data_IF_524481923843
#
_entry.id   IF_524481923843
#
_cell.length_a   1.000
_cell.length_b   1.000
_cell.length_c   1.000
_cell.angle_alpha   90.00
_cell.angle_beta   90.00
_cell.angle_gamma   90.00
#
_symmetry.space_group_name_H-M   'P 1'
#
loop_
_entity.id
_entity.type
_entity.pdbx_description
1 polymer ?
#
# COMPACT_ATOMS: atom_id res chain seq x y z
N UNK A 1 32.93 24.16 3.05
CA UNK A 1 32.24 24.82 2.06
C UNK A 1 31.20 23.78 1.81
N UNK A 2 29.83 23.76 2.31
CA UNK A 2 28.98 23.36 2.09
C UNK A 2 27.89 23.65 0.56
N UNK A 3 27.91 22.68 -0.61
CA UNK A 3 27.44 23.09 -1.69
C UNK A 3 26.04 22.66 -1.91
N UNK A 4 25.05 23.95 -1.11
CA UNK A 4 23.60 23.69 -1.37
C UNK A 4 23.27 23.98 -3.28
N UNK A 5 22.83 22.53 -3.12
CA UNK A 5 22.06 22.56 -5.16
C UNK A 5 21.08 22.89 -5.08
N UNK A 6 20.29 23.84 -5.17
CA UNK A 6 18.64 23.97 -5.33
C UNK A 6 18.12 23.73 -6.66
N UNK A 7 17.33 22.46 -6.72
CA UNK A 7 16.77 22.05 -7.35
C UNK A 7 15.59 21.74 -7.54
N UNK A 8 14.77 22.71 -8.00
CA UNK A 8 13.18 22.97 -8.26
C UNK A 8 12.49 22.77 -6.92
N UNK A 9 12.84 23.27 -5.72
CA UNK A 9 12.81 23.49 -4.15
C UNK A 9 13.00 22.72 -3.86
N UNK A 10 13.49 21.73 -3.58
CA UNK A 10 14.10 20.34 -3.08
C UNK A 10 15.49 19.90 -3.30
N UNK A 11 15.91 20.49 -1.80
CA UNK A 11 17.42 20.70 -1.49
C UNK A 11 17.79 19.06 -1.24
N UNK A 12 18.92 18.35 -1.71
CA UNK A 12 19.94 17.74 -1.59
C UNK A 12 20.91 18.50 -1.22
N UNK A 13 21.05 17.76 0.33
CA UNK A 13 22.38 18.06 1.09
C UNK A 13 23.77 17.40 0.89
N UNK A 14 24.41 17.45 -0.14
CA UNK A 14 25.75 16.61 -0.12
C UNK A 14 26.94 16.89 0.81
N UNK A 15 26.83 16.44 2.38
CA UNK A 15 28.17 16.74 2.99
C UNK A 15 28.97 16.32 2.62
N UNK A 16 30.27 17.29 2.23
CA UNK A 16 31.51 16.97 2.02
C UNK A 16 31.55 16.80 3.41
N UNK A 17 31.59 15.95 4.33
CA UNK A 17 32.24 15.10 5.42
C UNK A 17 33.40 14.37 4.88
N UNK A 18 34.47 13.97 5.54
CA UNK A 18 35.45 12.91 5.52
C UNK A 18 34.96 11.74 6.60
N UNK A 19 34.62 11.23 5.87
CA UNK A 19 34.19 9.57 7.27
C UNK A 19 33.14 9.29 6.94
N UNK A 20 33.19 7.82 6.64
CA UNK A 20 31.88 6.84 6.81
C UNK A 20 30.29 6.93 5.67
N UNK A 21 30.47 5.73 5.01
CA UNK A 21 29.94 5.67 3.90
C UNK A 21 28.78 5.75 4.21
N UNK A 22 27.78 5.38 5.83
CA UNK A 22 26.30 5.45 5.92
C UNK A 22 25.65 6.88 6.50
N UNK A 23 25.97 7.42 6.22
CA UNK A 23 25.58 9.25 6.41
C UNK A 23 24.89 9.73 5.01
N UNK A 24 25.23 8.81 4.11
CA UNK A 24 25.27 9.58 2.53
C UNK A 24 23.39 9.76 2.02
N UNK A 25 22.65 9.40 3.11
CA UNK A 25 21.79 9.22 2.47
C UNK A 25 20.02 9.84 2.95
N UNK A 26 20.44 10.07 4.17
CA UNK A 26 19.28 10.23 4.85
C UNK A 26 18.14 11.93 5.45
N UNK A 27 18.40 13.07 4.59
CA UNK A 27 17.44 14.25 4.79
C UNK A 27 17.08 14.44 3.90
N UNK A 28 15.71 14.42 3.71
CA UNK A 28 14.20 14.68 2.40
C UNK A 28 13.78 15.78 3.37
N UNK A 29 14.26 17.19 3.31
CA UNK A 29 13.52 18.20 3.41
C UNK A 29 12.74 19.19 2.52
N UNK A 30 11.73 19.41 2.27
CA UNK A 30 11.46 20.49 1.62
C UNK A 30 11.37 21.55 2.49
N UNK A 31 11.42 22.80 2.16
CA UNK A 31 12.13 24.12 2.22
C UNK A 31 10.97 25.35 1.91
N UNK A 32 10.31 25.85 3.31
CA UNK A 32 9.34 27.46 2.56
C UNK A 32 10.57 28.47 2.61
N UNK A 33 10.88 29.65 2.23
CA UNK A 33 11.61 30.58 2.69
C UNK A 33 10.77 31.38 3.39
N UNK A 34 10.71 32.30 4.25
CA UNK A 34 10.41 34.15 4.89
C UNK A 34 9.15 33.23 5.62
N UNK A 35 9.41 31.84 6.39
CA UNK A 35 8.19 31.47 7.14
C UNK A 35 8.76 31.01 8.60
N UNK A 36 7.89 31.25 9.86
CA UNK A 36 8.32 30.69 11.11
C UNK A 36 7.12 29.72 11.14
N UNK A 37 7.23 29.06 12.61
CA UNK A 37 6.39 28.35 13.15
C UNK A 37 6.01 29.38 14.20
N UNK A 38 4.54 29.99 14.63
CA UNK A 38 3.89 30.14 15.13
C UNK A 38 4.02 28.93 17.01
N UNK A 39 5.05 29.78 17.62
CA UNK A 39 4.55 28.86 19.22
C UNK A 39 2.98 28.71 19.56
N UNK A 40 2.50 27.54 20.11
CA UNK A 40 1.61 26.69 20.08
C UNK A 40 2.10 25.28 21.25
N UNK A 41 0.86 24.93 21.54
CA UNK A 41 1.46 23.70 22.89
C UNK A 41 2.07 22.39 22.04
N UNK A 42 1.98 22.46 20.74
CA UNK A 42 2.92 21.22 20.20
C UNK A 42 4.51 21.73 19.63
N UNK A 43 4.62 23.32 19.83
CA UNK A 43 5.76 23.56 19.65
C UNK A 43 7.31 23.70 20.39
N UNK A 44 8.14 22.68 19.93
CA UNK A 44 9.36 22.99 21.18
C UNK A 44 10.16 23.87 20.66
N UNK A 45 10.82 24.96 21.43
CA UNK A 45 11.88 25.59 20.68
C UNK A 45 12.76 25.19 21.39
N UNK A 46 13.88 26.09 20.67
CA UNK A 46 15.57 25.60 20.91
C UNK A 46 16.52 26.38 20.20
N UNK A 47 17.88 26.87 20.54
CA UNK A 47 18.58 27.23 19.61
C UNK A 47 19.57 26.31 18.42
N UNK A 48 19.18 26.93 17.60
CA UNK A 48 20.41 26.16 16.72
C UNK A 48 20.95 27.12 15.65
N UNK A 49 21.96 26.60 15.34
CA UNK A 49 23.44 27.75 14.82
C UNK A 49 23.21 27.60 12.97
N UNK A 50 21.87 26.90 12.61
CA UNK A 50 21.95 26.45 11.60
C UNK A 50 20.42 26.13 11.40
N UNK A 51 20.04 26.30 9.99
CA UNK A 51 18.66 25.40 9.58
C UNK A 51 18.84 23.83 9.58
N UNK A 52 20.55 23.29 9.28
CA UNK A 52 20.75 22.26 9.12
C UNK A 52 20.57 21.36 10.39
N UNK A 53 21.25 22.35 11.43
CA UNK A 53 21.32 21.78 12.69
C UNK A 53 19.85 21.72 13.48
N UNK A 54 18.69 22.45 12.94
CA UNK A 54 17.71 22.07 13.08
C UNK A 54 17.06 21.63 12.27
N UNK A 55 17.18 20.95 11.41
CA UNK A 55 16.34 19.71 10.59
C UNK A 55 16.96 18.75 11.25
N UNK A 56 18.23 18.42 11.81
CA UNK A 56 18.85 17.47 12.63
C UNK A 56 18.14 17.35 13.63
N UNK A 57 17.50 18.35 14.25
CA UNK A 57 17.06 18.20 15.97
C UNK A 57 16.07 17.44 15.64
N UNK A 58 15.03 17.87 14.44
CA UNK A 58 13.75 17.28 13.97
C UNK A 58 13.63 15.87 13.80
N UNK A 59 14.77 15.44 12.84
CA UNK A 59 15.36 14.54 12.56
C UNK A 59 15.12 13.61 14.05
N UNK A 60 15.81 14.15 14.80
CA UNK A 60 16.05 13.06 16.40
C UNK A 60 14.80 13.12 17.07
N UNK A 61 14.39 14.09 16.75
CA UNK A 61 12.86 14.00 17.62
C UNK A 61 11.72 12.84 16.74
N UNK A 62 10.94 12.20 17.57
CA UNK A 62 10.31 11.02 17.08
C UNK A 62 9.15 11.58 16.08
N UNK A 63 8.34 12.43 17.24
CA UNK A 63 7.20 13.13 16.95
C UNK A 63 7.10 14.27 15.49
N UNK A 64 8.68 14.82 15.54
CA UNK A 64 8.78 16.05 14.89
C UNK A 64 8.25 16.13 13.29
N UNK A 65 7.41 16.80 13.14
CA UNK A 65 6.77 16.77 11.60
C UNK A 65 7.33 18.01 10.49
N UNK A 66 7.34 19.28 11.18
CA UNK A 66 8.17 20.59 10.53
C UNK A 66 9.18 21.17 11.79
N UNK A 67 9.86 22.06 11.31
CA UNK A 67 10.69 22.73 11.99
C UNK A 67 10.47 24.36 11.69
N UNK A 68 11.13 25.27 12.21
CA UNK A 68 11.09 26.30 11.46
C UNK A 68 12.40 27.32 11.87
N UNK A 69 13.61 27.77 11.22
CA UNK A 69 14.47 28.19 11.64
C UNK A 69 14.39 30.03 11.49
N UNK A 70 15.08 30.84 12.00
CA UNK A 70 15.11 31.91 12.01
C UNK A 70 16.48 32.64 11.98
N UNK A 71 17.08 33.28 11.32
CA UNK A 71 18.41 33.33 11.13
C UNK A 71 18.96 34.55 11.96
N UNK A 72 18.12 35.69 12.59
CA UNK A 72 17.77 36.69 12.75
C UNK A 72 18.40 36.03 14.62
N UNK A 73 17.87 35.09 15.07
CA UNK A 73 17.57 35.11 16.28
C UNK A 73 17.90 33.40 16.61
N UNK A 74 18.33 32.94 15.85
CA UNK A 74 18.88 31.37 15.65
C UNK A 74 18.24 30.66 16.45
N UNK A 75 17.02 30.90 16.20
CA UNK A 75 15.70 30.15 17.15
C UNK A 75 15.80 29.07 16.05
N UNK A 76 15.05 27.58 16.58
CA UNK A 76 14.72 26.57 15.88
C UNK A 76 13.33 26.37 16.42
N UNK A 77 12.23 26.20 15.68
CA UNK A 77 11.37 25.39 16.58
C UNK A 77 10.87 24.48 15.96
N UNK A 78 10.26 23.06 16.65
CA UNK A 78 10.08 21.85 16.27
C UNK A 78 8.65 22.05 16.07
N UNK A 79 7.43 21.09 15.63
CA UNK A 79 6.65 20.92 16.09
C UNK A 79 6.30 19.84 15.08
N UNK A 80 5.44 18.99 15.98
CA UNK A 80 4.74 17.87 15.29
C UNK A 80 3.59 17.86 14.59
N UNK A 81 3.25 18.53 14.16
CA UNK A 81 2.29 19.00 13.18
C UNK A 81 2.73 19.20 11.58
N UNK A 82 2.22 18.66 10.84
CA UNK A 82 2.56 18.40 9.49
C UNK A 82 2.52 19.99 8.49
N UNK A 83 1.34 20.46 9.28
CA UNK A 83 0.61 21.44 8.74
C UNK A 83 0.49 22.68 9.64
N UNK A 84 1.46 23.35 10.22
CA UNK A 84 1.81 24.18 11.07
C UNK A 84 0.88 25.42 10.72
N UNK A 85 0.69 26.36 12.23
CA UNK A 85 0.65 28.31 11.84
C UNK A 85 1.73 28.44 11.73
N UNK A 86 1.57 29.42 11.05
CA UNK A 86 2.95 29.78 10.73
C UNK A 86 2.83 31.83 9.63
N UNK A 87 3.56 32.58 10.35
CA UNK A 87 3.53 33.78 10.35
C UNK A 87 4.85 34.07 9.07
N UNK A 88 4.86 35.13 7.91
CA UNK A 88 5.79 35.37 7.34
C UNK A 88 7.31 36.32 8.04
N UNK A 89 8.31 35.73 7.95
CA UNK A 89 9.47 36.47 8.29
C UNK A 89 10.21 36.56 7.45
N UNK A 90 11.07 37.84 6.94
CA UNK A 90 12.33 37.97 6.17
C UNK A 90 13.30 37.09 6.36
N UNK A 91 13.61 36.61 7.76
CA UNK A 91 14.98 35.58 8.12
C UNK A 91 14.01 34.31 8.31
N UNK A 92 13.27 33.94 7.78
CA UNK A 92 12.63 32.56 8.51
C UNK A 92 12.53 31.92 7.56
N UNK A 93 12.67 30.13 7.82
CA UNK A 93 12.96 28.86 6.85
C UNK A 93 11.95 28.86 7.47
N UNK A 94 10.98 27.65 6.85
CA UNK A 94 10.15 26.47 7.44
C UNK A 94 10.86 25.18 6.54
N UNK A 95 10.56 23.93 7.35
CA UNK A 95 11.22 22.94 6.66
C UNK A 95 10.43 21.63 7.23
N UNK A 96 9.88 21.01 6.21
CA UNK A 96 9.24 19.84 6.14
C UNK A 96 9.55 18.95 5.90
N UNK A 97 9.53 17.61 6.98
CA UNK A 97 10.12 16.29 7.14
C UNK A 97 9.61 15.49 5.70
N UNK A 98 10.49 15.32 5.36
CA UNK A 98 10.05 14.72 3.82
C UNK A 98 9.72 12.71 4.46
N UNK A 99 8.40 12.82 4.78
CA UNK A 99 8.52 11.15 4.66
C UNK A 99 8.80 10.32 3.32
N UNK A 100 8.82 9.43 3.24
CA UNK A 100 9.20 8.73 2.05
C UNK A 100 7.60 7.85 2.26
N UNK A 101 6.75 7.75 1.21
CA UNK A 101 5.67 7.55 0.90
C UNK A 101 5.41 6.04 1.47
N UNK A 102 4.57 5.80 2.69
CA UNK A 102 4.25 4.58 2.68
C UNK A 102 3.50 3.51 1.81
N UNK A 103 2.82 4.28 1.27
CA UNK A 103 1.40 3.60 0.10
C UNK A 103 1.65 4.75 -0.38
N UNK A 104 0.57 3.94 -1.60
CA UNK A 104 0.29 5.66 -2.82
C UNK A 104 -0.52 6.46 -2.13
N UNK A 105 -1.04 6.21 -1.20
CA UNK A 105 -2.40 7.54 -0.62
C UNK A 105 -1.26 8.60 0.23
N UNK A 106 0.00 8.56 0.32
CA UNK A 106 1.16 9.38 0.35
C UNK A 106 1.67 10.26 -0.89
N UNK A 107 1.72 9.60 -1.76
CA UNK A 107 2.06 10.26 -3.20
C UNK A 107 1.54 11.91 -3.28
N UNK A 108 2.50 12.69 -3.61
CA UNK A 108 2.43 14.61 -3.97
C UNK A 108 0.88 14.36 -4.86
N UNK A 109 0.14 15.64 -4.64
CA UNK A 109 -1.00 15.54 -5.31
C UNK A 109 -0.80 16.01 -6.60
N UNK A 110 -1.75 15.46 -7.33
CA UNK A 110 -1.13 15.93 -9.10
C UNK A 110 -0.50 14.32 -9.28
N UNK A 111 -0.05 13.46 -8.82
CA UNK A 111 0.71 12.19 -9.45
C UNK A 111 -0.57 11.41 -9.87
N UNK A 112 0.24 10.87 -11.13
CA UNK A 112 -0.85 10.30 -12.58
C UNK A 112 -0.55 8.91 -12.16
N UNK A 113 -1.34 8.15 -12.46
CA UNK A 113 -1.61 6.44 -12.61
C UNK A 113 0.02 5.82 -12.94
N UNK A 114 0.83 4.53 -12.01
CA UNK A 114 1.96 4.84 -12.97
C UNK A 114 2.79 3.64 -11.16
N UNK A 115 3.91 3.04 -11.94
CA UNK A 115 4.57 2.55 -11.00
C UNK A 115 5.53 3.70 -9.81
N UNK A 116 5.83 3.08 -8.55
CA UNK A 116 6.00 3.97 -7.59
C UNK A 116 6.77 3.18 -6.75
N UNK A 117 8.04 3.71 -6.25
CA UNK A 117 8.14 3.36 -4.90
C UNK A 117 7.67 3.77 -3.72
N UNK A 118 7.25 2.63 -2.73
CA UNK A 118 7.21 3.23 -1.48
C UNK A 118 7.99 2.48 -0.77
N UNK A 119 8.08 3.06 0.77
CA UNK A 119 8.71 2.92 1.52
C UNK A 119 8.53 1.79 2.45
N UNK A 120 8.85 0.69 3.09
CA UNK A 120 8.05 -0.18 4.08
C UNK A 120 8.64 -0.18 5.37
N UNK A 121 8.36 0.47 6.16
CA UNK A 121 9.21 0.99 7.31
C UNK A 121 9.59 -0.27 8.62
N UNK A 122 8.60 -1.05 8.86
CA UNK A 122 9.04 -2.24 9.35
C UNK A 122 10.06 -3.31 9.17
N UNK A 123 10.54 -3.18 7.46
CA UNK A 123 11.47 -3.86 7.36
C UNK A 123 12.12 -3.33 6.34
N UNK A 124 12.54 -1.69 6.60
CA UNK A 124 13.52 -0.77 6.11
C UNK A 124 13.86 -1.02 4.58
N UNK A 125 12.67 -1.52 3.93
CA UNK A 125 13.43 -1.51 2.40
C UNK A 125 12.02 -0.94 1.34
N UNK A 126 12.70 -0.88 0.17
CA UNK A 126 11.53 -0.08 -0.77
C UNK A 126 11.20 -1.15 -1.64
N UNK A 127 9.76 -0.90 -2.10
CA UNK A 127 9.23 -1.53 -2.92
C UNK A 127 8.56 -1.03 -4.19
N UNK A 128 8.68 -1.38 -5.70
CA UNK A 128 7.91 -0.86 -6.36
C UNK A 128 6.04 -1.39 -6.64
N UNK A 129 5.56 -0.17 -6.65
CA UNK A 129 4.23 -1.04 -6.63
C UNK A 129 3.14 0.12 -7.54
N UNK A 130 2.38 -0.47 -8.21
CA UNK A 130 1.33 0.39 -9.09
C UNK A 130 0.31 1.01 -8.28
N UNK A 131 0.24 2.49 -8.21
CA UNK A 131 -0.42 3.25 -7.83
C UNK A 131 -1.61 4.03 -8.58
N UNK A 132 -2.71 3.91 -8.26
CA UNK A 132 -3.88 4.24 -9.07
C UNK A 132 -4.25 5.23 -8.31
N UNK A 133 -3.85 6.69 -9.15
CA UNK A 133 -4.45 8.00 -8.13
C UNK A 133 -5.13 8.42 -8.79
N UNK A 134 -6.21 7.88 -9.78
CA UNK A 134 -7.34 8.19 -9.97
C UNK A 134 -8.67 8.62 -9.35
N UNK A 135 -8.32 7.73 -7.77
CA UNK A 135 -9.41 7.62 -7.12
C UNK A 135 -8.43 7.67 -5.40
N UNK A 136 -7.47 8.67 -5.58
CA UNK A 136 -6.81 9.33 -4.63
C UNK A 136 -5.98 8.60 -3.82
N UNK A 137 -4.94 7.77 -4.62
CA UNK A 137 -3.83 6.87 -4.26
C UNK A 137 -4.34 5.48 -4.17
N UNK A 138 -4.71 4.68 -4.46
CA UNK A 138 -4.77 3.41 -4.00
C UNK A 138 -3.50 2.80 -4.46
N UNK A 139 -2.96 1.96 -3.84
CA UNK A 139 -1.86 0.70 -3.94
C UNK A 139 -2.14 -0.71 -4.70
N UNK A 140 -1.73 -0.85 -5.75
CA UNK A 140 -2.54 -1.94 -6.40
C UNK A 140 -1.71 -3.17 -5.74
N UNK A 141 -2.13 -4.70 -5.37
CA UNK A 141 -1.95 -5.15 -5.05
C UNK A 141 -2.13 -6.57 -5.72
N UNK A 142 -3.20 -6.80 -6.81
CA UNK A 142 -3.47 -7.49 -7.92
C UNK A 142 -3.77 -7.36 -8.88
N UNK A 143 -3.27 -7.84 -9.74
CA UNK A 143 -4.08 -7.00 -11.04
C UNK A 143 -3.99 -8.33 -12.42
N UNK A 144 -4.78 -8.27 -12.81
CA UNK A 144 -5.48 -9.14 -13.91
C UNK A 144 -6.26 -8.27 -14.94
N UNK A 145 -5.70 -8.38 -16.68
CA UNK A 145 -6.50 -7.88 -17.46
C UNK A 145 -5.86 -8.67 -18.67
N UNK A 146 -4.97 -9.20 -19.00
CA UNK A 146 -4.94 -9.99 -20.41
C UNK A 146 -4.02 -11.42 -20.59
N UNK A 147 -3.80 -12.32 -19.06
CA UNK A 147 -3.68 -13.58 -19.14
C UNK A 147 -1.75 -13.65 -19.22
N UNK A 148 -1.35 -12.30 -18.85
CA UNK A 148 0.25 -12.98 -19.43
C UNK A 148 0.98 -13.52 -18.45
N UNK A 149 0.11 -13.03 -16.97
CA UNK A 149 0.98 -14.18 -16.33
C UNK A 149 0.17 -15.60 -15.33
N UNK A 150 1.07 -16.74 -14.99
CA UNK A 150 0.32 -17.89 -14.42
C UNK A 150 0.19 -17.21 -13.24
N UNK A 151 -0.94 -17.36 -12.32
CA UNK A 151 -1.68 -16.90 -11.05
C UNK A 151 -1.63 -18.78 -10.26
N UNK A 152 -1.58 -19.55 -10.86
CA UNK A 152 -1.43 -21.33 -10.52
C UNK A 152 0.27 -21.67 -9.78
N UNK A 153 0.27 -21.01 -8.66
CA UNK A 153 1.22 -20.94 -8.10
C UNK A 153 1.85 -21.74 -7.16
N UNK A 154 2.75 -21.94 -6.30
CA UNK A 154 2.82 -22.45 -4.90
C UNK A 154 3.13 -21.53 -3.76
N UNK A 155 3.12 -21.80 -2.47
CA UNK A 155 3.60 -21.13 -1.69
C UNK A 155 4.15 -20.32 -1.52
N UNK A 156 5.68 -20.66 -2.11
CA UNK A 156 6.82 -19.38 -2.17
C UNK A 156 6.59 -18.12 -3.20
N UNK A 157 6.33 -18.73 -3.94
CA UNK A 157 5.57 -17.61 -4.79
C UNK A 157 5.06 -16.62 -4.52
N UNK A 158 3.58 -17.01 -4.13
CA UNK A 158 2.28 -16.28 -3.49
C UNK A 158 2.80 -15.54 -2.09
N UNK A 159 4.03 -15.79 -1.43
CA UNK A 159 4.79 -15.42 -0.01
C UNK A 159 5.51 -14.20 -1.33
N UNK A 160 5.90 -14.32 -1.64
CA UNK A 160 7.42 -13.18 -2.00
C UNK A 160 6.42 -11.99 -3.21
N UNK A 161 5.53 -12.90 -4.55
CA UNK A 161 5.32 -12.15 -4.83
C UNK A 161 5.59 -12.31 -6.35
N UNK A 162 4.88 -12.22 -7.83
CA UNK A 162 5.18 -12.90 -8.97
C UNK A 162 4.64 -11.95 -10.07
N UNK A 163 5.11 -12.04 -11.10
CA UNK A 163 4.55 -10.81 -11.97
C UNK A 163 5.00 -9.54 -12.42
N UNK A 164 4.72 -8.94 -12.96
CA UNK A 164 4.97 -7.26 -13.11
C UNK A 164 3.89 -6.40 -12.44
N UNK A 165 4.84 -5.30 -11.82
CA UNK A 165 3.86 -4.36 -11.44
C UNK A 165 3.50 -3.27 -12.37
N UNK A 166 4.00 -3.19 -13.52
CA UNK A 166 3.09 -2.62 -14.68
C UNK A 166 2.11 -3.18 -15.84
N UNK A 167 2.28 -4.75 -15.30
CA UNK A 167 1.04 -5.45 -15.78
C UNK A 167 0.06 -6.17 -15.03
N UNK A 168 0.62 -7.73 -14.97
CA UNK A 168 -0.25 -8.66 -14.40
C UNK A 168 0.64 -9.22 -13.05
N UNK A 169 -0.01 -9.15 -11.87
CA UNK A 169 0.94 -9.34 -11.02
C UNK A 169 0.74 -9.67 -9.41
N UNK A 170 0.95 -10.48 -9.01
CA UNK A 170 0.52 -10.71 -6.97
C UNK A 170 1.88 -10.05 -6.14
N UNK A 171 1.31 -9.46 -5.55
CA UNK A 171 2.52 -8.20 -4.97
C UNK A 171 2.96 -9.52 -3.75
N UNK A 172 2.64 -9.90 -3.39
CA UNK A 172 3.14 -11.19 -2.73
C UNK A 172 2.74 -10.77 -0.84
N UNK A 173 2.21 -12.07 -0.37
CA UNK A 173 1.77 -11.76 0.72
C UNK A 173 2.31 -11.31 2.05
N UNK A 174 3.69 -11.54 2.38
CA UNK A 174 4.73 -10.81 2.96
C UNK A 174 4.43 -9.36 2.83
N UNK A 175 4.44 -9.03 1.49
CA UNK A 175 4.81 -7.44 0.67
C UNK A 175 3.48 -6.70 1.44
N UNK A 176 1.84 -7.75 1.36
CA UNK A 176 1.10 -7.11 1.56
C UNK A 176 0.58 -6.55 3.44
N UNK A 177 0.97 -7.68 3.63
CA UNK A 177 1.42 -7.82 5.62
C UNK A 177 2.14 -6.68 6.15
N UNK A 178 3.34 -6.83 5.30
CA UNK A 178 4.05 -5.28 5.84
C UNK A 178 3.85 -4.18 5.17
N UNK A 179 3.05 -3.76 4.25
CA UNK A 179 2.81 -2.40 4.07
C UNK A 179 1.30 -2.22 5.35
N UNK A 180 0.51 -2.90 5.33
CA UNK A 180 -0.64 -2.97 6.19
C UNK A 180 -0.08 -2.46 7.63
N UNK A 181 0.66 -3.39 8.13
CA UNK A 181 1.97 -3.04 9.35
C UNK A 181 0.82 -2.89 10.75
N UNK A 182 0.28 -3.99 10.74
CA UNK A 182 -0.81 -4.49 12.04
C UNK A 182 -2.47 -3.24 11.77
N UNK A 183 -2.45 -2.26 11.46
CA UNK A 183 -3.09 -1.24 10.56
C UNK A 183 -4.29 -1.74 9.60
N UNK A 184 -5.38 -1.63 9.65
CA UNK A 184 -6.51 -1.20 8.92
C UNK A 184 -6.68 -0.82 7.93
N UNK A 185 -6.64 -1.08 6.93
CA UNK A 185 -6.91 -0.49 5.25
C UNK A 185 -8.39 -0.58 4.78
N UNK A 186 -8.42 0.00 3.63
CA UNK A 186 -9.60 -0.21 3.34
C UNK A 186 -9.11 -1.21 1.93
N UNK A 187 -10.19 -1.92 1.44
CA UNK A 187 -9.85 -3.18 0.51
C UNK A 187 -10.51 -2.71 -0.61
N UNK A 188 -10.31 -2.85 -1.74
CA UNK A 188 -11.26 -2.47 -2.81
C UNK A 188 -10.68 -3.55 -4.23
N UNK A 189 -12.11 -4.27 -4.71
CA UNK A 189 -12.02 -4.76 -6.20
C UNK A 189 -12.61 -3.93 -7.05
N UNK A 190 -11.77 -3.94 -8.20
CA UNK A 190 -12.19 -3.20 -9.71
C UNK A 190 -12.66 -4.40 -10.48
N UNK A 191 -13.54 -4.63 -11.07
CA UNK A 191 -14.20 -5.93 -12.32
C UNK A 191 -14.60 -5.07 -13.39
N UNK A 192 -14.59 -5.49 -14.62
CA UNK A 192 -14.78 -5.36 -15.62
C UNK A 192 -15.04 -6.63 -16.47
N UNK A 193 -16.06 -6.80 -16.96
CA UNK A 193 -17.03 -7.65 -18.22
C UNK A 193 -16.01 -7.25 -19.63
N UNK A 194 -16.14 -8.60 -20.42
CA UNK A 194 -15.95 -8.16 -22.18
C UNK A 194 -17.24 -7.51 -22.65
N UNK A 195 -18.02 -7.35 -22.45
CA UNK A 195 -19.05 -6.25 -22.45
C UNK A 195 -18.69 -4.73 -22.31
N UNK A 196 -17.69 -4.79 -21.54
CA UNK A 196 -17.15 -3.54 -20.82
C UNK A 196 -18.49 -2.61 -20.08
N UNK A 197 -18.86 -3.35 -19.16
CA UNK A 197 -19.45 -3.21 -18.10
C UNK A 197 -18.66 -3.65 -17.06
N UNK A 198 -18.75 -2.36 -16.17
CA UNK A 198 -17.64 -2.31 -14.60
C UNK A 198 -18.66 -2.06 -13.37
N UNK A 199 -18.02 -2.93 -12.56
CA UNK A 199 -19.03 -3.10 -10.83
C UNK A 199 -17.68 -3.09 -10.10
N UNK A 200 -17.52 -2.93 -8.80
CA UNK A 200 -16.78 -2.69 -7.12
C UNK A 200 -17.48 -3.39 -6.46
N UNK A 201 -16.32 -4.14 -5.39
CA UNK A 201 -16.99 -4.59 -4.33
C UNK A 201 -15.61 -3.82 -3.05
N UNK A 202 -16.43 -3.13 -2.09
CA UNK A 202 -15.10 -2.79 -1.29
C UNK A 202 -15.47 -2.97 0.45
N UNK A 203 -14.15 -3.20 1.19
CA UNK A 203 -14.60 -3.32 2.38
C UNK A 203 -13.91 -2.26 3.22
N UNK A 204 -14.15 -1.78 4.32
CA UNK A 204 -13.83 -0.87 4.80
C UNK A 204 -12.38 -1.44 5.92
N UNK A 205 -12.77 -2.81 6.44
CA UNK A 205 -11.57 -3.24 7.05
C UNK A 205 -11.22 -4.08 6.20
N UNK A 206 -9.44 -4.23 6.32
CA UNK A 206 -8.90 -5.05 5.77
C UNK A 206 -7.62 -5.53 6.41
N UNK A 207 -7.44 -6.63 6.91
CA UNK A 207 -6.08 -7.18 7.32
C UNK A 207 -5.77 -8.57 6.95
N UNK A 208 -4.52 -8.91 6.79
CA UNK A 208 -3.99 -10.03 6.86
C UNK A 208 -3.25 -10.15 8.20
N UNK A 209 -2.81 -11.46 8.90
CA UNK A 209 -1.74 -11.97 9.86
C UNK A 209 -0.44 -12.29 8.93
N UNK A 210 0.26 -12.62 9.71
CA UNK A 210 1.72 -13.46 9.15
C UNK A 210 1.63 -14.91 8.34
N UNK A 211 2.93 -14.85 7.85
CA UNK A 211 3.24 -16.50 7.99
C UNK A 211 2.84 -17.57 8.80
N UNK A 212 2.93 -17.15 9.83
CA UNK A 212 3.11 -18.08 11.15
C UNK A 212 1.37 -18.44 11.32
N UNK A 213 0.58 -17.78 11.27
CA UNK A 213 -0.83 -17.72 10.98
C UNK A 213 -1.64 -17.97 9.56
N UNK A 214 -0.44 -17.87 8.60
CA UNK A 214 -1.19 -18.67 7.32
C UNK A 214 -2.19 -17.31 6.77
N UNK A 215 -1.05 -16.27 6.84
CA UNK A 215 -1.89 -14.89 6.49
C UNK A 215 -3.21 -14.55 6.35
N UNK A 216 -4.08 -15.12 7.77
CA UNK A 216 -5.21 -15.25 7.93
C UNK A 216 -5.55 -13.71 7.64
N UNK A 217 -7.15 -14.05 7.20
CA UNK A 217 -7.70 -12.82 6.36
C UNK A 217 -8.25 -12.12 7.63
N UNK A 218 -9.00 -10.85 7.44
CA UNK A 218 -9.91 -10.11 8.46
C UNK A 218 -10.55 -8.96 7.30
N UNK A 219 -12.00 -9.54 6.93
CA UNK A 219 -12.78 -7.69 6.11
C UNK A 219 -13.88 -7.97 7.44
N UNK A 220 -14.29 -6.70 6.84
CA UNK A 220 -15.19 -6.05 7.28
C UNK A 220 -15.91 -4.62 6.64
N UNK A 221 -17.32 -4.43 7.05
CA UNK A 221 -17.63 -3.08 6.43
C UNK A 221 -17.48 -2.91 4.73
N UNK A 222 -18.43 -3.71 4.14
CA UNK A 222 -18.74 -4.68 2.77
C UNK A 222 -19.55 -2.85 2.35
N UNK A 223 -19.38 -2.78 1.17
CA UNK A 223 -20.19 -1.59 0.25
C UNK A 223 -19.41 -2.20 -1.57
N UNK A 224 -21.02 -1.75 -2.59
CA UNK A 224 -20.26 -1.65 -3.78
C UNK A 224 -21.78 -2.07 -4.59
N UNK A 225 -20.99 -2.20 -6.22
CA UNK A 225 -21.89 -3.12 -6.65
C UNK A 225 -22.05 -4.55 -7.23
N UNK A 226 -21.18 -4.97 -6.73
CA UNK A 226 -20.51 -6.29 -7.11
C UNK A 226 -21.35 -7.52 -6.59
N UNK A 227 -22.18 -6.81 -5.61
CA UNK A 227 -23.30 -7.92 -4.50
C UNK A 227 -21.74 -7.74 -3.35
N UNK A 228 -22.21 -8.00 -2.27
CA UNK A 228 -21.79 -8.73 -1.74
C UNK A 228 -22.78 -10.08 -1.77
N UNK A 229 -22.18 -11.30 -2.07
CA UNK A 229 -22.57 -12.57 -2.22
C UNK A 229 -23.94 -12.34 -0.97
N UNK A 230 -25.01 -12.38 -1.64
CA UNK A 230 -26.44 -12.68 -0.80
C UNK A 230 -26.17 -14.26 -0.24
N UNK A 231 -25.56 -15.03 -1.10
CA UNK A 231 -25.04 -16.04 -0.26
C UNK A 231 -24.05 -16.34 0.47
N UNK A 232 -23.39 -15.10 1.02
CA UNK A 232 -22.65 -15.08 2.01
C UNK A 232 -21.24 -15.36 2.14
N UNK A 233 -20.24 -15.24 1.14
CA UNK A 233 -19.11 -16.12 1.55
C UNK A 233 -18.13 -15.00 1.37
N UNK A 234 -17.96 -13.77 1.03
CA UNK A 234 -16.95 -12.91 0.84
C UNK A 234 -16.52 -12.70 1.85
N UNK A 235 -17.38 -12.07 2.45
CA UNK A 235 -17.34 -11.35 3.76
C UNK A 235 -16.97 -12.72 4.98
N UNK A 236 -17.84 -13.78 4.56
CA UNK A 236 -17.67 -15.01 5.53
C UNK A 236 -15.92 -15.63 4.89
N UNK A 237 -14.98 -15.03 4.51
CA UNK A 237 -13.48 -14.85 3.94
C UNK A 237 -12.94 -14.44 5.30
N UNK A 238 -13.44 -13.41 6.42
CA UNK A 238 -12.95 -13.25 7.34
C UNK A 238 -12.53 -14.20 8.14
N UNK A 239 -11.36 -14.67 8.81
CA UNK A 239 -10.90 -15.88 9.60
C UNK A 239 -10.47 -16.83 8.84
N UNK A 240 -10.94 -16.27 7.61
CA UNK A 240 -10.21 -17.80 6.43
C UNK A 240 -8.18 -17.82 5.98
N UNK A 241 -7.80 -19.15 6.01
CA UNK A 241 -6.57 -19.29 5.47
C UNK A 241 -6.41 -19.06 4.50
N UNK A 242 -4.78 -18.08 4.17
CA UNK A 242 -4.54 -18.60 2.34
C UNK A 242 -4.25 -19.86 2.15
N UNK A 243 -4.68 -20.21 1.33
CA UNK A 243 -4.09 -21.69 0.86
C UNK A 243 -3.25 -21.42 -0.96
N UNK A 244 -2.78 -22.54 -1.10
CA UNK A 244 -1.87 -22.77 -2.64
C UNK A 244 -2.21 -24.27 -3.31
N UNK A 245 -1.57 -24.57 -4.22
CA UNK A 245 -1.42 -25.82 -4.64
C UNK A 245 -0.62 -27.41 -3.59
N UNK A 246 0.28 -26.54 -3.17
CA UNK A 246 1.35 -27.10 -1.90
C UNK A 246 1.18 -27.11 -1.00
N UNK A 247 0.11 -25.86 -0.46
CA UNK A 247 -0.06 -25.40 1.27
C UNK A 247 -1.48 -25.52 1.36
N UNK A 248 -2.28 -26.89 1.77
CA UNK A 248 -3.17 -26.59 1.98
C UNK A 248 -4.02 -26.61 3.54
N UNK A 249 -4.57 -24.88 3.64
CA UNK A 249 -5.11 -25.05 4.38
C UNK A 249 -6.66 -24.14 4.76
N UNK A 250 -7.18 -25.11 3.69
CA UNK A 250 -8.86 -25.10 3.87
C UNK A 250 -9.27 -26.16 4.29
N UNK A 251 -10.74 -25.99 4.50
CA UNK A 251 -11.03 -27.17 5.43
C UNK A 251 -11.68 -28.48 4.86
N UNK A 252 -11.54 -28.90 3.75
CA UNK A 252 -12.13 -29.91 2.49
C UNK A 252 -11.70 -31.04 2.66
N UNK A 253 -11.86 -32.07 3.71
CA UNK A 253 -11.15 -33.21 3.32
C UNK A 253 -12.03 -34.46 2.17
N UNK A 254 -12.08 -33.55 1.21
CA UNK A 254 -12.27 -34.65 0.38
C UNK A 254 -11.40 -34.24 -1.15
N UNK A 255 -10.71 -33.34 -1.04
CA UNK A 255 -9.76 -32.49 -2.30
C UNK A 255 -9.34 -31.03 -1.79
N UNK A 256 -8.93 -30.32 -2.34
CA UNK A 256 -8.09 -29.03 -2.33
C UNK A 256 -8.19 -28.02 -3.19
N UNK A 257 -8.55 -26.61 -2.24
CA UNK A 257 -9.77 -25.71 -3.01
C UNK A 257 -8.95 -25.32 -4.28
N UNK A 258 -7.36 -24.92 -3.88
CA UNK A 258 -6.46 -24.33 -4.39
C UNK A 258 -6.03 -25.06 -5.74
N UNK A 259 -5.80 -26.44 -5.66
CA UNK A 259 -5.75 -26.81 -7.27
C UNK A 259 -7.71 -27.17 -7.83
N UNK A 260 -8.48 -27.05 -7.37
CA UNK A 260 -9.26 -26.79 -8.06
C UNK A 260 -10.03 -25.63 -8.84
N UNK A 261 -9.64 -24.72 -7.70
CA UNK A 261 -9.79 -23.19 -8.28
C UNK A 261 -8.46 -22.87 -9.31
N UNK A 262 -7.08 -23.44 -9.14
CA UNK A 262 -6.12 -22.94 -9.75
C UNK A 262 -5.63 -21.66 -9.80
N UNK A 263 -5.85 -21.81 -8.31
CA UNK A 263 -4.98 -20.51 -7.47
C UNK A 263 -4.74 -20.35 -5.88
N UNK A 264 -4.15 -19.64 -5.79
CA UNK A 264 -3.60 -18.93 -4.68
C UNK A 264 -5.19 -18.34 -3.74
N UNK A 265 -5.30 -18.34 -3.03
CA UNK A 265 -6.72 -17.79 -2.22
C UNK A 265 -6.95 -18.17 -0.77
N UNK A 266 -7.95 -17.24 0.16
CA UNK A 266 -8.78 -17.58 0.56
C UNK A 266 -9.73 -18.06 0.60
N UNK A 267 -9.68 -19.48 1.01
CA UNK A 267 -11.01 -20.24 0.65
C UNK A 267 -11.66 -20.37 1.64
N UNK A 268 -13.14 -20.99 1.45
CA UNK A 268 -13.94 -20.58 2.51
C UNK A 268 -13.89 -22.20 3.51
N UNK A 269 -14.20 -22.38 4.69
CA UNK A 269 -14.14 -22.79 5.44
C UNK A 269 -14.87 -24.18 5.13
N UNK A 270 -16.22 -23.86 5.24
CA UNK A 270 -17.13 -24.69 5.45
C UNK A 270 -17.79 -25.56 3.60
N UNK A 271 -16.73 -26.30 3.38
CA UNK A 271 -16.90 -26.79 1.76
C UNK A 271 -17.12 -27.67 1.73
N UNK A 272 -19.11 -28.01 1.23
CA UNK A 272 -19.56 -29.20 1.22
C UNK A 272 -19.20 -30.28 0.31
N UNK A 273 -18.68 -29.11 -1.05
CA UNK A 273 -18.53 -30.06 -2.27
C UNK A 273 -17.19 -29.50 -2.98
N UNK A 274 -16.24 -29.62 -4.05
CA UNK A 274 -15.97 -29.21 -4.93
C UNK A 274 -16.60 -27.39 -5.11
N UNK A 275 -18.01 -27.35 -5.51
CA UNK A 275 -18.60 -26.35 -5.49
C UNK A 275 -18.82 -24.98 -4.64
N UNK A 276 -17.42 -25.46 -3.69
CA UNK A 276 -18.18 -24.74 -2.45
C UNK A 276 -16.90 -23.74 -1.96
N UNK A 277 -16.27 -23.93 -2.77
CA UNK A 277 -14.50 -23.29 -2.79
C UNK A 277 -14.82 -21.94 -2.47
N UNK A 278 -14.79 -21.26 -3.51
CA UNK A 278 -15.35 -20.28 -3.60
C UNK A 278 -16.28 -19.63 -4.30
N UNK A 279 -16.56 -18.01 -4.66
CA UNK A 279 -17.74 -17.77 -5.23
C UNK A 279 -16.81 -16.58 -6.23
N UNK A 280 -15.86 -16.36 -6.17
CA UNK A 280 -15.07 -15.29 -6.33
C UNK A 280 -13.28 -15.75 -6.80
N UNK A 281 -12.75 -16.18 -8.08
CA UNK A 281 -11.75 -16.39 -8.44
C UNK A 281 -10.78 -15.75 -9.26
N UNK A 282 -10.33 -14.23 -8.75
CA UNK A 282 -9.08 -13.30 -8.70
C UNK A 282 -8.67 -13.74 -9.45
N UNK A 283 -7.65 -15.02 -8.84
CA UNK A 283 -6.60 -15.12 -9.23
C UNK A 283 -6.62 -16.14 -10.15
N UNK A 284 -7.68 -16.65 -10.35
CA UNK A 284 -7.78 -17.59 -11.87
C UNK A 284 -7.26 -17.92 -12.72
N UNK A 285 -8.15 -18.13 -13.63
CA UNK A 285 -7.15 -18.85 -14.98
C UNK A 285 -7.51 -17.70 -16.15
N UNK A 286 -7.08 -17.43 -17.07
CA UNK A 286 -7.20 -17.22 -18.59
C UNK A 286 -7.64 -17.81 -19.70
N UNK A 287 -8.61 -18.97 -19.43
CA UNK A 287 -8.56 -19.86 -20.17
C UNK A 287 -10.36 -20.45 -20.36
N UNK A 288 -10.52 -20.92 -21.83
CA UNK A 288 -11.76 -21.37 -22.61
C UNK A 288 -11.24 -22.83 -21.54
N UNK A 289 -12.69 -23.18 -20.77
CA UNK A 289 -13.18 -24.39 -20.09
C UNK A 289 -13.73 -24.78 -18.67
N UNK A 290 -13.34 -24.97 -17.92
CA UNK A 290 -13.56 -25.88 -16.22
C UNK A 290 -13.81 -24.17 -15.74
N UNK A 291 -15.36 -23.81 -15.37
CA UNK A 291 -15.73 -22.57 -15.00
C UNK A 291 -15.16 -22.61 -13.08
N UNK A 292 -14.52 -23.02 -12.93
CA UNK A 292 -14.10 -23.67 -11.68
C UNK A 292 -12.96 -22.49 -11.50
N UNK A 293 -12.27 -23.12 -12.56
CA UNK A 293 -10.10 -22.21 -12.80
C UNK A 293 -10.45 -20.99 -13.18
N UNK A 294 -11.65 -20.92 -13.96
CA UNK A 294 -11.08 -19.28 -14.46
C UNK A 294 -11.46 -17.93 -13.45
N UNK A 295 -11.22 -16.58 -14.04
CA UNK A 295 -11.02 -15.47 -13.51
C UNK A 295 -13.24 -14.89 -13.37
N UNK A 296 -13.13 -15.45 -11.96
CA UNK A 296 -14.66 -14.90 -12.02
C UNK A 296 -15.28 -14.26 -11.08
N UNK A 297 -16.20 -13.26 -11.48
CA UNK A 297 -16.92 -13.02 -9.84
C UNK A 297 -18.43 -13.21 -9.79
N UNK A 298 -19.09 -14.60 -9.58
CA UNK A 298 -20.25 -15.07 -9.50
C UNK A 298 -21.52 -14.58 -8.63
N UNK A 299 -21.01 -13.36 -7.83
CA UNK A 299 -22.28 -12.38 -7.34
C UNK A 299 -22.46 -11.18 -8.02
N UNK A 300 -21.99 -10.95 -8.75
CA UNK A 300 -22.15 -9.49 -9.44
C UNK A 300 -22.71 -10.08 -10.84
N UNK A 301 -21.75 -10.90 -11.85
CA UNK A 301 -22.45 -11.47 -12.81
C UNK A 301 -23.45 -12.50 -12.92
N UNK A 302 -23.97 -13.11 -12.06
CA UNK A 302 -24.83 -14.04 -11.50
C UNK A 302 -24.67 -16.05 -12.93
N UNK A 303 -23.58 -15.73 -13.08
CA UNK A 303 -22.85 -16.30 -13.54
C UNK A 303 -21.61 -16.80 -13.45
N UNK A 304 -20.11 -18.23 -14.26
CA UNK A 304 -19.43 -18.50 -14.29
C UNK A 304 -18.96 -18.08 -15.54
N UNK A 305 -18.34 -16.91 -15.57
CA UNK A 305 -18.29 -15.70 -17.01
C UNK A 305 -16.55 -15.75 -16.61
N UNK A 306 -15.86 -15.12 -17.64
CA UNK A 306 -14.03 -14.81 -17.24
C UNK A 306 -14.13 -13.39 -17.78
N UNK A 307 -13.89 -12.91 -16.44
CA UNK A 307 -13.96 -11.09 -16.63
C UNK A 307 -12.86 -10.91 -17.05
N UNK A 308 -13.17 -9.65 -17.70
CA UNK A 308 -11.92 -9.19 -19.09
C UNK A 308 -10.62 -8.41 -18.19
N UNK A 309 -11.20 -8.03 -16.48
CA UNK A 309 -10.21 -7.48 -16.08
C UNK A 309 -10.80 -7.89 -14.32
N UNK A 310 -9.79 -7.74 -13.34
CA UNK A 310 -10.13 -7.79 -11.72
C UNK A 310 -8.80 -6.89 -10.94
N UNK A 311 -9.03 -6.28 -10.52
CA UNK A 311 -7.92 -5.58 -9.72
C UNK A 311 -8.18 -5.45 -8.33
N UNK A 312 -7.24 -6.06 -7.52
CA UNK A 312 -7.44 -5.87 -5.82
C UNK A 312 -6.09 -4.33 -5.84
N UNK A 313 -6.90 -3.68 -4.86
CA UNK A 313 -6.37 -2.38 -4.09
C UNK A 313 -6.67 -2.03 -2.74
N UNK A 314 -5.17 -1.18 -2.19
CA UNK A 314 -5.72 -0.96 -0.82
C UNK A 314 -5.33 0.02 -0.34
N UNK A 315 -5.54 0.85 0.60
CA UNK A 315 -5.69 2.40 0.87
C UNK A 315 -5.74 2.49 2.66
N UNK A 316 -4.70 3.42 3.15
CA UNK A 316 -5.17 3.41 4.70
C UNK A 316 -6.12 4.96 3.94
N UNK A 317 -6.55 5.08 5.72
CA UNK A 317 -7.61 5.74 5.91
C UNK A 317 -7.16 7.36 6.34
#
# INVERSE_FOLDING_TARGET
>A
MVIIIIIYGVVVINPICHGTSDIKKKMKFTLEKEEIIVSSDSTTTTKADSVIQCTTLCTSEQECETASYDHTTGQCRLDSNSNPQTKTIKTGILVFKNHEPTDCSKMPNGSINGVYKIFVNNVNRYLDVYCDMTAGGWTVIQRRQDGSVDFYRDWLDYKKGFGNVSGEYWLGNDNIFNILNGKSYSLRFDLERSSGQRSYAQYEIFKIADESEDYNLTLAGYSGTAGDANWNRFAQLSGQLFSTKDRDNDNWDGGKCATTSKAGWWYAKEVLSRYDCTYVNPNGMYVDGNLEEIVYWHPWTNSFEILKSVTMKIKYF
#
